data_IF_181861387553
#
_entry.id   IF_181861387553
#
_cell.length_a   1.000
_cell.length_b   1.000
_cell.length_c   1.000
_cell.angle_alpha   90.00
_cell.angle_beta   90.00
_cell.angle_gamma   90.00
#
_symmetry.space_group_name_H-M   'P 1'
#
loop_
_entity.id
_entity.type
_entity.pdbx_description
1 polymer ?
#
# COMPACT_ATOMS: atom_id res chain seq x y z
N UNK A 1 -2.95 -21.44 9.82
CA UNK A 1 -2.51 -20.67 11.25
C UNK A 1 -2.01 -19.75 10.87
N UNK A 2 -2.80 -18.17 11.29
CA UNK A 2 -2.27 -16.83 10.95
C UNK A 2 -0.87 -16.72 11.78
N UNK A 3 0.15 -16.89 10.64
CA UNK A 3 1.60 -16.66 11.83
C UNK A 3 1.88 -15.32 12.13
N UNK A 4 1.49 -14.13 11.08
CA UNK A 4 1.56 -12.73 11.33
C UNK A 4 1.01 -12.37 12.66
N UNK A 5 -0.17 -12.99 13.00
CA UNK A 5 -0.99 -12.01 14.00
C UNK A 5 -0.37 -12.37 15.32
N UNK A 6 -0.25 -13.23 15.71
CA UNK A 6 0.46 -13.90 17.24
C UNK A 6 -0.29 -12.95 17.96
N UNK A 7 0.48 -11.93 18.97
CA UNK A 7 -0.09 -11.25 20.14
C UNK A 7 -1.21 -10.31 19.75
N UNK A 8 -1.06 -9.88 18.38
CA UNK A 8 -1.55 -8.41 17.70
C UNK A 8 -3.58 -8.44 18.19
N UNK A 9 -3.78 -7.41 18.98
CA UNK A 9 -5.29 -7.00 18.93
C UNK A 9 -6.11 -6.26 18.60
N UNK A 10 -7.31 -6.04 18.24
CA UNK A 10 -7.84 -5.12 17.27
C UNK A 10 -9.37 -5.55 17.48
N UNK A 11 -10.24 -4.35 17.28
CA UNK A 11 -11.91 -3.95 16.90
C UNK A 11 -12.29 -3.54 16.27
N UNK A 12 -12.77 -4.34 15.10
CA UNK A 12 -13.06 -3.33 13.89
C UNK A 12 -13.30 -4.54 13.03
N UNK A 13 -14.21 -4.37 11.61
CA UNK A 13 -14.69 -5.53 10.39
C UNK A 13 -13.67 -5.62 9.59
N UNK A 14 -12.65 -5.88 10.14
CA UNK A 14 -11.17 -6.48 9.23
C UNK A 14 -11.22 -7.94 9.38
N UNK A 15 -11.08 -9.26 8.58
CA UNK A 15 -11.22 -10.45 8.60
C UNK A 15 -9.48 -10.61 8.82
N UNK A 16 -9.84 -11.93 9.69
CA UNK A 16 -8.43 -12.33 10.20
C UNK A 16 -6.93 -12.21 9.43
N UNK A 17 -7.75 -12.95 7.43
CA UNK A 17 -7.07 -13.04 6.75
C UNK A 17 -6.43 -11.15 6.32
N UNK A 18 -7.40 -10.14 6.56
CA UNK A 18 -6.92 -8.92 5.93
C UNK A 18 -5.83 -8.47 7.40
N UNK A 19 -6.07 -8.67 8.41
CA UNK A 19 -5.35 -8.61 9.05
C UNK A 19 -4.09 -9.10 9.39
N UNK A 20 -3.99 -10.52 8.66
CA UNK A 20 -2.45 -11.07 8.61
C UNK A 20 -1.51 -10.31 7.41
N UNK A 21 -2.50 -9.91 6.44
CA UNK A 21 -1.84 -9.22 5.23
C UNK A 21 -1.17 -7.78 5.70
N UNK A 22 -2.12 -7.31 6.58
CA UNK A 22 -1.88 -5.82 6.89
C UNK A 22 -0.32 -5.44 7.69
N UNK A 23 -0.64 -6.92 8.74
CA UNK A 23 0.49 -6.80 9.86
C UNK A 23 1.95 -7.54 9.14
N UNK A 24 1.34 -8.15 8.42
CA UNK A 24 2.63 -8.75 7.57
C UNK A 24 3.47 -7.34 6.64
N UNK A 25 2.89 -6.55 6.21
CA UNK A 25 3.70 -5.28 5.83
C UNK A 25 3.37 -4.19 6.35
N UNK A 26 2.58 -3.93 7.55
CA UNK A 26 2.96 -2.72 8.41
C UNK A 26 4.09 -3.05 9.22
N UNK A 27 4.80 -4.32 9.70
CA UNK A 27 5.85 -4.16 9.94
C UNK A 27 7.47 -4.17 9.58
N UNK A 28 7.26 -4.09 8.24
CA UNK A 28 8.36 -3.62 7.18
C UNK A 28 8.15 -2.21 6.74
N UNK A 29 7.40 -1.47 7.29
CA UNK A 29 6.70 0.02 6.77
C UNK A 29 6.98 1.09 8.13
N UNK A 30 8.40 1.53 8.01
CA UNK A 30 8.75 2.50 9.20
C UNK A 30 8.01 3.54 9.15
N UNK A 31 6.76 4.12 7.81
CA UNK A 31 6.36 5.19 7.70
C UNK A 31 4.92 5.18 7.25
N UNK A 32 3.95 4.88 7.96
CA UNK A 32 2.79 4.32 7.26
C UNK A 32 1.82 5.87 7.22
N UNK A 33 0.33 5.48 5.99
CA UNK A 33 -0.44 6.85 5.79
C UNK A 33 -1.42 6.12 5.98
N UNK A 34 -2.22 5.98 6.37
CA UNK A 34 -3.63 5.41 6.40
C UNK A 34 -5.05 6.15 6.16
N UNK A 35 -5.97 5.75 5.49
CA UNK A 35 -7.19 6.64 5.54
C UNK A 35 -8.01 5.62 5.79
N UNK A 36 -8.67 6.31 6.37
CA UNK A 36 -9.83 5.32 7.16
C UNK A 36 -9.38 4.84 8.67
N UNK A 37 -9.69 5.54 9.25
CA UNK A 37 -9.24 4.65 11.25
C UNK A 37 -10.76 3.78 11.52
N UNK A 38 -9.72 2.80 12.24
CA UNK A 38 -10.26 1.78 12.99
C UNK A 38 -9.66 0.50 13.67
N UNK A 39 -10.41 -0.79 12.80
CA UNK A 39 -9.08 -2.08 13.39
C UNK A 39 -8.11 -1.87 12.66
N UNK A 40 -7.43 -1.24 11.65
CA UNK A 40 -6.47 -1.05 10.80
C UNK A 40 -5.46 -0.57 11.38
N UNK A 41 -5.94 0.76 11.99
CA UNK A 41 -5.17 1.39 13.02
C UNK A 41 -4.61 0.86 14.12
N UNK A 42 -5.59 0.20 14.92
CA UNK A 42 -4.88 -0.64 16.09
C UNK A 42 -4.13 -1.37 15.75
N UNK A 43 -3.86 -2.43 14.42
CA UNK A 43 -2.83 -3.16 13.96
C UNK A 43 -1.69 -2.49 13.38
N UNK A 44 -1.82 -1.40 12.62
CA UNK A 44 -0.53 -0.79 11.99
C UNK A 44 -0.12 -0.29 13.72
N UNK A 45 -0.62 0.35 14.69
CA UNK A 45 -0.16 1.15 15.94
C UNK A 45 0.68 -0.08 16.48
N UNK A 46 0.57 -1.53 16.40
CA UNK A 46 1.20 -2.48 16.96
C UNK A 46 2.11 -2.85 16.10
N UNK A 47 2.58 -2.46 15.02
CA UNK A 47 3.64 -3.33 14.50
C UNK A 47 4.68 -1.78 14.46
N UNK A 48 4.55 -0.79 15.08
CA UNK A 48 5.92 -0.28 15.54
C UNK A 48 6.46 0.44 14.96
N UNK A 49 5.64 1.42 13.98
CA UNK A 49 6.13 2.31 12.97
C UNK A 49 6.94 3.12 13.46
N UNK A 50 7.69 3.56 12.72
CA UNK A 50 8.68 5.30 13.41
C UNK A 50 7.53 6.47 13.18
N UNK A 51 6.29 6.51 12.12
CA UNK A 51 5.30 7.70 11.84
C UNK A 51 4.05 6.67 11.51
N UNK A 52 2.78 6.86 12.04
CA UNK A 52 1.26 6.38 11.52
C UNK A 52 0.53 7.94 11.70
N UNK A 53 0.64 7.59 10.63
CA UNK A 53 -0.63 9.01 10.19
C UNK A 53 -1.59 8.32 9.93
N UNK A 54 -2.88 8.54 10.58
CA UNK A 54 -4.15 8.35 10.43
C UNK A 54 -5.58 9.22 9.76
N UNK A 55 -5.39 9.31 8.54
CA UNK A 55 -6.96 10.31 8.19
C UNK A 55 -8.29 9.57 7.85
N UNK A 56 -8.91 11.08 8.81
CA UNK A 56 -10.20 10.28 8.92
C UNK A 56 -11.32 11.60 8.54
N UNK A 57 -12.53 11.34 8.22
CA UNK A 57 -13.28 12.46 8.16
C UNK A 57 -14.62 12.50 8.66
N UNK A 58 -14.62 11.85 9.60
CA UNK A 58 -15.53 11.25 11.04
C UNK A 58 -14.85 11.32 12.38
N UNK A 59 -14.79 12.46 12.72
CA UNK A 59 -14.59 12.77 14.13
C UNK A 59 -15.02 11.82 15.37
N UNK A 60 -16.24 11.26 15.21
CA UNK A 60 -16.75 9.97 16.31
C UNK A 60 -15.76 8.60 15.66
N UNK A 61 -15.26 8.33 14.46
CA UNK A 61 -14.71 7.09 14.67
C UNK A 61 -12.98 7.67 15.08
N UNK A 62 -12.63 8.57 14.93
CA UNK A 62 -11.39 8.89 15.10
C UNK A 62 -11.46 8.83 16.90
N UNK A 63 -12.90 9.29 17.60
CA UNK A 63 -12.73 9.64 19.26
C UNK A 63 -12.61 7.55 19.72
N UNK A 64 -13.41 7.18 18.85
CA UNK A 64 -13.71 5.60 18.88
C UNK A 64 -12.26 4.87 18.87
N UNK A 65 -11.85 5.17 18.02
CA UNK A 65 -10.40 4.54 17.57
C UNK A 65 -9.58 4.87 18.97
N UNK A 66 -9.49 5.50 19.43
CA UNK A 66 -8.62 6.27 20.29
C UNK A 66 -8.65 5.81 21.40
N UNK A 67 -10.21 5.59 22.00
CA UNK A 67 -10.40 4.60 22.76
C UNK A 67 -10.65 3.50 23.39
N UNK A 68 -10.37 2.95 22.01
CA UNK A 68 -10.10 1.59 21.57
C UNK A 68 -7.86 1.15 21.94
N UNK A 69 -7.22 2.25 21.19
CA UNK A 69 -6.00 2.16 21.41
C UNK A 69 -5.67 2.46 22.77
N UNK A 70 -6.22 3.42 23.50
CA UNK A 70 -5.68 3.41 24.94
C UNK A 70 -5.88 1.81 25.72
N UNK A 71 -6.39 0.76 25.16
CA UNK A 71 -6.19 -0.61 25.82
C UNK A 71 -5.09 -1.49 25.25
N UNK A 72 -4.42 -0.67 24.31
CA UNK A 72 -3.32 -1.49 23.88
C UNK A 72 -2.04 -0.99 24.48
N UNK A 73 -1.47 -1.79 25.49
CA UNK A 73 -0.14 -1.42 25.75
C UNK A 73 1.32 -0.92 24.77
N UNK A 74 1.41 -1.62 24.10
CA UNK A 74 2.75 -1.80 23.17
C UNK A 74 2.63 -1.88 21.81
N UNK A 75 2.17 0.00 21.96
CA UNK A 75 1.39 0.82 20.18
C UNK A 75 2.63 2.32 20.18
N UNK A 76 2.51 2.17 19.03
CA UNK A 76 2.93 3.62 18.43
C UNK A 76 1.68 4.39 18.53
N UNK A 77 1.51 5.76 18.84
CA UNK A 77 0.57 6.74 19.05
C UNK A 77 0.36 7.01 17.49
N UNK A 78 -0.44 6.99 16.67
CA UNK A 78 -1.11 7.67 15.71
C UNK A 78 -1.23 9.11 15.30
N UNK A 79 -1.02 10.05 14.71
CA UNK A 79 -1.02 11.54 14.32
C UNK A 79 -2.62 11.15 13.75
N UNK A 80 -3.25 11.77 14.25
CA UNK A 80 -5.00 11.43 13.54
C UNK A 80 -4.80 12.86 12.51
N UNK A 81 -5.29 13.02 11.32
CA UNK A 81 -5.07 13.91 10.33
C UNK A 81 -6.53 13.91 9.64
N UNK A 82 -6.93 15.64 9.59
CA UNK A 82 -8.47 15.33 8.42
C UNK A 82 -8.09 15.35 6.92
N UNK A 83 -8.89 15.06 6.47
CA UNK A 83 -8.64 14.86 4.78
C UNK A 83 -7.88 16.14 4.13
N UNK A 84 -8.24 17.01 4.46
CA UNK A 84 -7.95 18.22 4.35
C UNK A 84 -6.53 18.61 4.28
N UNK A 85 -5.66 17.84 5.03
CA UNK A 85 -4.08 17.70 5.81
C UNK A 85 -3.15 17.00 4.89
N UNK A 86 -4.14 16.17 4.13
CA UNK A 86 -3.48 15.28 2.84
C UNK A 86 -2.74 15.84 2.51
N UNK A 87 -2.69 16.91 1.88
CA UNK A 87 -1.23 17.50 0.60
C UNK A 87 -0.25 18.26 1.54
N UNK A 88 -0.92 18.60 2.90
CA UNK A 88 0.39 18.82 3.46
C UNK A 88 1.54 17.80 4.17
N UNK A 89 0.62 17.01 4.74
CA UNK A 89 1.45 15.64 5.02
C UNK A 89 2.26 14.63 3.94
N UNK A 90 2.04 14.94 2.53
CA UNK A 90 2.13 14.16 1.40
C UNK A 90 3.27 14.82 0.89
N UNK A 91 3.44 16.34 0.96
CA UNK A 91 4.61 17.44 1.17
C UNK A 91 5.64 17.24 1.45
N UNK A 92 5.51 16.97 2.74
CA UNK A 92 6.59 16.50 3.58
C UNK A 92 7.39 15.15 3.96
N UNK A 93 6.48 14.07 3.46
CA UNK A 93 6.42 13.06 4.23
C UNK A 93 6.18 11.86 2.55
N UNK A 94 7.23 10.58 3.29
CA UNK A 94 7.49 9.60 1.79
C UNK A 94 7.06 8.33 2.89
N UNK A 95 5.77 7.55 2.16
CA UNK A 95 5.64 6.42 2.77
C UNK A 95 6.10 5.09 2.45
N UNK A 96 6.11 4.30 3.02
CA UNK A 96 6.58 2.77 3.11
C UNK A 96 5.23 1.71 2.15
N UNK A 97 4.32 2.39 3.28
CA UNK A 97 3.17 1.69 3.37
C UNK A 97 1.93 3.01 3.33
N UNK A 98 0.92 3.08 1.93
CA UNK A 98 -0.27 3.85 2.03
C UNK A 98 -1.64 2.60 2.22
N UNK A 99 -2.38 2.84 3.28
CA UNK A 99 -3.44 1.88 3.58
C UNK A 99 -5.04 2.78 2.77
N UNK A 100 -5.24 1.92 1.89
CA UNK A 100 -6.84 2.76 1.83
C UNK A 100 -7.67 2.02 2.25
N UNK A 101 -8.77 2.78 2.81
CA UNK A 101 -9.77 2.30 3.84
C UNK A 101 -11.06 3.06 4.05
N UNK A 102 -11.10 4.18 4.22
CA UNK A 102 -11.77 5.30 4.21
C UNK A 102 -13.09 5.59 3.51
N UNK A 103 -13.86 6.57 3.82
CA UNK A 103 -14.96 6.67 2.87
C UNK A 103 -15.20 6.34 1.72
N UNK A 104 -16.02 5.58 1.22
CA UNK A 104 -16.19 5.08 -0.47
C UNK A 104 -15.72 6.21 -1.41
N UNK A 105 -16.31 7.25 -1.80
CA UNK A 105 -15.91 8.63 -2.92
C UNK A 105 -15.16 9.08 -2.67
N UNK A 106 -14.09 8.97 -1.32
CA UNK A 106 -12.71 9.63 -0.92
C UNK A 106 -11.59 8.40 -1.39
N UNK A 107 -11.88 7.16 -1.64
CA UNK A 107 -10.98 6.22 -1.49
C UNK A 107 -9.76 6.32 -2.86
N UNK A 108 -10.20 6.17 -4.18
CA UNK A 108 -9.75 6.63 -5.32
C UNK A 108 -9.08 8.08 -5.51
N UNK A 109 -9.85 9.16 -4.70
CA UNK A 109 -8.97 10.53 -5.18
C UNK A 109 -7.91 10.80 -3.82
N UNK A 110 -8.15 9.71 -2.58
CA UNK A 110 -7.14 9.81 -1.59
C UNK A 110 -5.64 9.43 -2.20
N UNK A 111 -6.13 7.87 -3.05
CA UNK A 111 -5.22 6.92 -3.57
C UNK A 111 -3.89 7.77 -4.59
N UNK A 112 -4.93 8.69 -5.34
CA UNK A 112 -4.55 9.28 -6.58
C UNK A 112 -3.27 10.16 -6.06
N UNK A 113 -3.58 11.28 -5.03
CA UNK A 113 -3.10 11.99 -4.73
C UNK A 113 -1.62 11.53 -3.78
N UNK A 114 -2.03 10.51 -2.96
CA UNK A 114 -1.06 10.16 -2.11
C UNK A 114 0.11 9.07 -2.64
N UNK A 115 -0.11 8.95 -3.88
CA UNK A 115 0.59 7.16 -4.98
C UNK A 115 2.50 8.39 -4.66
N UNK A 116 2.36 9.73 -5.76
CA UNK A 116 3.33 10.43 -5.25
C UNK A 116 4.44 10.39 -3.97
N UNK A 117 3.13 10.65 -2.63
CA UNK A 117 3.99 10.12 -1.67
C UNK A 117 4.77 9.07 -1.36
N UNK A 118 4.06 7.80 -1.73
CA UNK A 118 5.01 6.61 -1.87
C UNK A 118 6.33 6.34 -2.24
N UNK A 119 6.64 6.00 -1.23
CA UNK A 119 8.14 5.40 -1.92
C UNK A 119 8.63 4.65 -2.74
N UNK A 120 9.57 4.89 -3.44
CA UNK A 120 10.24 3.76 -4.04
C UNK A 120 10.28 2.34 -3.53
N UNK A 121 9.68 0.94 -4.54
CA UNK A 121 9.47 -0.07 -3.11
C UNK A 121 8.50 -0.34 -1.94
N UNK A 122 7.85 0.94 -2.25
CA UNK A 122 6.68 1.23 -1.40
C UNK A 122 4.86 0.48 -1.80
N UNK A 123 3.91 -0.13 -0.88
CA UNK A 123 2.82 -0.46 -0.98
C UNK A 123 1.95 0.34 -1.04
N UNK A 124 1.30 0.40 -1.73
CA UNK A 124 -0.42 0.85 -1.49
C UNK A 124 -1.41 -0.52 -1.75
N UNK A 125 -2.15 -0.55 -0.51
CA UNK A 125 -2.91 -1.53 0.17
C UNK A 125 -4.65 -1.37 0.15
N UNK A 126 -5.22 -1.72 -0.72
CA UNK A 126 -7.07 -1.56 -0.78
C UNK A 126 -7.75 -2.03 0.02
N UNK A 127 -8.48 -2.27 0.54
CA UNK A 127 -9.14 -3.08 1.60
C UNK A 127 -10.61 -3.20 0.56
N UNK A 128 -11.49 -4.10 1.06
CA UNK A 128 -12.82 -4.21 0.66
C UNK A 128 -12.80 -4.96 -1.50
N UNK A 129 -11.33 -5.03 -1.87
CA UNK A 129 -11.29 -5.25 -3.02
C UNK A 129 -12.09 -6.45 -3.42
N UNK A 130 -13.30 -7.26 -3.01
CA UNK A 130 -14.32 -8.23 -3.44
C UNK A 130 -15.27 -7.03 -3.73
N UNK A 131 -15.35 -5.90 -3.27
CA UNK A 131 -16.67 -5.00 -3.66
C UNK A 131 -16.06 -4.76 -5.32
N UNK A 132 -17.05 -4.51 -6.03
CA UNK A 132 -16.76 -3.99 -7.32
C UNK A 132 -16.24 -3.00 -7.22
N UNK A 133 -16.66 -2.24 -6.71
CA UNK A 133 -16.51 -0.37 -6.87
C UNK A 133 -14.74 -0.21 -5.95
N UNK A 134 -14.27 -1.11 -4.64
CA UNK A 134 -13.33 -1.06 -4.46
C UNK A 134 -11.76 -1.31 -5.44
N UNK A 135 -12.51 -2.85 -6.04
CA UNK A 135 -11.67 -2.82 -6.83
C UNK A 135 -11.16 -2.19 -8.07
N UNK A 136 -12.45 -1.61 -8.94
CA UNK A 136 -12.41 -0.34 -9.74
C UNK A 136 -11.43 0.90 -9.33
N UNK A 137 -11.46 1.29 -8.24
CA UNK A 137 -10.74 1.92 -7.68
C UNK A 137 -9.12 1.44 -7.38
N UNK A 138 -9.00 0.56 -7.03
CA UNK A 138 -7.54 0.03 -7.41
C UNK A 138 -6.82 0.03 -8.88
N UNK A 139 -7.67 -0.95 -9.54
CA UNK A 139 -7.49 -0.98 -10.82
C UNK A 139 -7.68 0.26 -11.75
N UNK A 140 -8.23 1.46 -11.47
CA UNK A 140 -7.79 2.81 -12.30
C UNK A 140 -6.27 3.14 -11.84
N UNK A 141 -5.96 3.42 -10.02
CA UNK A 141 -4.76 3.81 -9.59
C UNK A 141 -3.88 2.62 -10.47
N UNK A 142 -4.06 1.70 -10.15
CA UNK A 142 -2.88 0.79 -10.85
C UNK A 142 -2.57 1.21 -12.94
N UNK A 143 -4.21 1.76 -13.09
CA UNK A 143 -4.15 2.42 -14.77
C UNK A 143 -2.91 3.32 -14.67
N UNK A 144 -3.43 4.13 -13.94
CA UNK A 144 -2.64 5.59 -14.34
C UNK A 144 -1.59 5.75 -13.74
N UNK A 145 -0.69 4.56 -12.72
CA UNK A 145 0.46 4.86 -12.69
C UNK A 145 1.21 3.34 -13.11
N UNK A 146 0.49 2.80 -14.08
CA UNK A 146 0.94 1.47 -14.57
C UNK A 146 2.62 1.63 -14.46
N UNK A 147 3.30 2.70 -15.16
CA UNK A 147 4.65 2.21 -15.31
C UNK A 147 5.41 2.57 -14.59
N UNK A 148 4.94 3.23 -13.03
CA UNK A 148 5.49 3.28 -11.68
C UNK A 148 5.20 1.76 -10.93
N UNK A 149 4.24 0.61 -11.94
CA UNK A 149 3.89 -0.56 -10.90
C UNK A 149 5.03 -1.68 -10.95
N UNK A 150 5.37 -2.05 -10.27
CA UNK A 150 6.79 -3.45 -10.34
C UNK A 150 5.60 -4.33 -10.35
N UNK A 151 4.46 -4.46 -9.31
CA UNK A 151 3.04 -5.74 -9.81
C UNK A 151 2.54 -5.35 -8.58
N UNK A 152 1.06 -6.34 -9.09
CA UNK A 152 -0.31 -6.15 -8.47
C UNK A 152 -0.85 -8.12 -7.60
N UNK A 153 -0.69 -7.25 -6.52
CA UNK A 153 -1.53 -8.72 -5.82
C UNK A 153 -3.21 -8.63 -5.43
N UNK A 154 -3.66 -9.20 -6.53
CA UNK A 154 -5.64 -8.93 -6.29
C UNK A 154 -5.68 -10.16 -4.98
N UNK A 155 -6.36 -9.33 -4.55
CA UNK A 155 -6.84 -10.44 -3.56
C UNK A 155 -5.83 -11.04 -2.76
N UNK A 156 -4.79 -10.59 -2.22
CA UNK A 156 -3.43 -11.59 -1.80
C UNK A 156 -3.65 -12.11 -0.60
N UNK A 157 -2.95 -13.30 -0.39
CA UNK A 157 -3.03 -14.68 0.46
C UNK A 157 -2.57 -13.84 1.43
N UNK A 158 -3.07 -14.33 2.61
CA UNK A 158 -2.63 -14.63 4.23
C UNK A 158 -1.59 -15.62 3.71
N UNK A 159 -1.15 -15.88 5.33
CA UNK A 159 -0.52 -16.74 5.90
C UNK A 159 -0.60 -17.81 5.86
N UNK A 160 -1.57 -18.24 6.24
CA UNK A 160 -3.00 -19.31 5.66
C UNK A 160 -2.87 -20.03 4.45
N UNK A 161 -2.69 -19.19 3.57
CA UNK A 161 -2.54 -19.59 2.07
C UNK A 161 -4.29 -19.18 1.94
N UNK A 162 -5.12 -18.43 2.67
CA UNK A 162 -6.71 -18.06 2.05
C UNK A 162 -6.89 -16.58 1.69
N UNK A 163 -7.42 -16.32 0.61
CA UNK A 163 -7.54 -14.98 0.21
C UNK A 163 -8.10 -13.98 1.51
N UNK A 164 -7.47 -13.20 0.90
CA UNK A 164 -7.62 -11.75 1.96
C UNK A 164 -8.72 -10.92 1.15
N UNK A 165 -9.41 -9.31 1.80
CA UNK A 165 -10.47 -8.66 0.94
C UNK A 165 -9.58 -7.51 0.64
N UNK A 166 -7.90 -7.91 0.41
CA UNK A 166 -6.63 -6.80 -0.06
C UNK A 166 -6.37 -6.79 -1.18
N UNK A 167 -6.14 -5.82 -2.20
CA UNK A 167 -5.50 -5.37 -3.27
C UNK A 167 -4.15 -4.85 -3.14
N UNK A 168 -2.72 -5.47 -3.38
CA UNK A 168 -1.50 -4.46 -2.92
C UNK A 168 -1.14 -3.84 -4.34
N UNK A 169 -0.71 -2.94 -4.53
CA UNK A 169 0.16 -2.37 -5.80
C UNK A 169 1.39 -1.73 -5.55
N UNK A 170 2.08 -2.59 -6.02
CA UNK A 170 3.94 -2.67 -5.42
C UNK A 170 4.52 -1.21 -6.59
N UNK A 171 5.02 -0.41 -5.69
CA UNK A 171 5.44 0.76 -7.01
C UNK A 171 6.83 0.37 -6.93
N UNK A 172 7.75 0.08 -8.06
CA UNK A 172 8.85 -0.22 -8.96
C UNK A 172 9.86 0.65 -7.69
N UNK A 173 10.81 -0.02 -7.88
CA UNK A 173 12.17 0.73 -7.27
C UNK A 173 12.75 1.39 -7.91
N UNK A 174 13.68 2.53 -7.37
CA UNK A 174 13.83 3.20 -8.29
C UNK A 174 15.47 2.97 -8.82
N UNK A 175 15.16 2.19 -10.08
CA UNK A 175 16.65 1.48 -10.31
C UNK A 175 16.99 2.76 -11.36
N UNK A 176 18.39 2.84 -11.41
CA UNK A 176 19.28 3.63 -12.07
C UNK A 176 18.92 3.63 -13.10
N UNK A 177 18.79 4.07 -14.23
CA UNK A 177 18.49 4.03 -15.78
C UNK A 177 19.54 3.04 -16.27
N UNK A 178 18.98 1.93 -16.49
CA UNK A 178 20.50 0.54 -17.09
C UNK A 178 20.41 1.23 -18.50
N UNK A 179 21.55 1.94 -18.71
CA UNK A 179 21.62 2.29 -20.05
C UNK A 179 22.29 0.48 -21.24
N UNK A 180 21.10 0.39 -21.84
CA UNK A 180 21.19 -0.88 -22.69
C UNK A 180 21.91 -0.99 -23.76
N UNK A 181 22.77 0.12 -24.25
CA UNK A 181 23.54 0.09 -25.34
C UNK A 181 24.84 -0.83 -24.85
N UNK A 182 25.26 -1.45 -23.28
CA UNK A 182 26.14 -2.22 -23.31
C UNK A 182 25.58 -3.74 -23.41
N UNK A 183 25.73 -4.58 -24.54
CA UNK A 183 25.56 -6.05 -24.75
C UNK A 183 25.48 -6.91 -23.71
N UNK A 184 26.54 -6.61 -22.56
CA UNK A 184 26.74 -7.09 -21.39
C UNK A 184 25.76 -7.10 -20.04
N UNK A 185 25.37 -6.70 -20.24
CA UNK A 185 23.98 -5.65 -18.96
C UNK A 185 22.09 -6.37 -19.78
N UNK A 186 22.42 -6.84 -21.20
CA UNK A 186 21.27 -6.68 -21.96
C UNK A 186 20.67 -8.61 -21.09
N UNK A 187 19.44 -8.37 -20.27
CA UNK A 187 18.83 -9.81 -20.37
C UNK A 187 18.51 -10.83 -21.66
N UNK A 188 18.91 -11.73 -21.71
CA UNK A 188 18.93 -12.45 -23.24
C UNK A 188 17.42 -12.68 -23.66
N UNK A 189 15.86 -12.09 -22.77
CA UNK A 189 15.22 -11.90 -23.46
C UNK A 189 15.09 -10.43 -24.20
N UNK A 190 15.98 -9.41 -24.10
CA UNK A 190 15.71 -8.49 -24.58
C UNK A 190 16.19 -8.50 -26.16
N UNK A 191 16.98 -9.46 -26.34
CA UNK A 191 17.30 -9.69 -27.58
C UNK A 191 16.30 -10.44 -28.86
N UNK A 192 15.58 -10.91 -28.08
CA UNK A 192 14.36 -11.59 -28.77
C UNK A 192 13.55 -11.11 -29.02
N UNK A 193 12.96 -9.69 -28.83
CA UNK A 193 11.77 -8.82 -28.51
C UNK A 193 12.27 -7.76 -29.48
N UNK A 194 11.45 -7.58 -30.37
CA UNK A 194 11.31 -6.43 -31.37
C UNK A 194 11.26 -5.23 -31.02
N UNK A 195 12.11 -4.32 -31.32
CA UNK A 195 12.02 -3.07 -30.57
C UNK A 195 13.28 -2.80 -29.78
N UNK A 196 14.01 -3.52 -29.08
CA UNK A 196 14.80 -3.08 -28.42
C UNK A 196 15.84 -2.33 -28.74
N UNK A 197 16.67 -1.38 -28.34
CA UNK A 197 17.53 -1.16 -28.43
C UNK A 197 19.10 -2.11 -29.71
N UNK A 198 18.55 -3.50 -30.01
CA UNK A 198 19.63 -3.81 -30.66
C UNK A 198 19.89 -3.59 -32.13
N UNK A 199 20.76 -3.10 -32.78
CA UNK A 199 20.92 -2.53 -34.35
C UNK A 199 20.88 -3.78 -34.54
N UNK A 200 21.44 -5.13 -34.49
CA UNK A 200 21.56 -6.17 -35.25
C UNK A 200 20.22 -6.56 -35.39
N UNK A 201 19.34 -6.38 -34.57
CA UNK A 201 18.01 -7.11 -34.85
C UNK A 201 17.08 -6.07 -36.38
N UNK A 202 17.16 -4.56 -36.11
CA UNK A 202 16.73 -3.56 -37.01
C UNK A 202 17.54 -4.47 -38.67
N UNK A 203 18.61 -4.22 -38.72
CA UNK A 203 19.10 -5.00 -39.87
C UNK A 203 18.66 -6.39 -40.80
N UNK A 204 17.99 -6.90 -40.05
CA UNK A 204 17.30 -7.97 -40.94
C UNK A 204 15.24 -7.96 -40.99
N UNK A 205 15.07 -7.06 -40.62
CA UNK A 205 14.25 -6.36 -41.15
C UNK A 205 13.44 -5.88 -42.72
#
# INVERSE_FOLDING_TARGET
MLTNLGKFKFIGDLSLQDADVLVNYGKRSPKILEFGVGGSTQLLAQCDPEELFSVETDDAWVELTKTRLAKIEDKKDPVFLNYSEVPWVTSVHKFDLIFVDGVDNLRRDFAIKTWPALKDDGVMIFHDTRRAQDFQNAAWVAQLFFNELEWIDVNCRASDFKSSNMTVLCKKPHEPYVNWNHAEDKPLWAYSIPGTDNPELWSQA
#
